data_IF_300341586655
#
_entry.id   IF_300341586655
#
_cell.length_a   1.000
_cell.length_b   1.000
_cell.length_c   1.000
_cell.angle_alpha   90.00
_cell.angle_beta   90.00
_cell.angle_gamma   90.00
#
_symmetry.space_group_name_H-M   'P 1'
#
loop_
_entity.id
_entity.type
_entity.pdbx_description
1 polymer ?
#
# COMPACT_ATOMS: atom_id res chain seq x y z
N UNK A 1 7.05 17.37 -7.71
CA UNK A 1 7.97 17.71 -8.48
C UNK A 1 6.72 17.03 -9.82
N UNK A 2 6.58 17.93 -11.17
CA UNK A 2 5.45 17.28 -11.85
C UNK A 2 6.65 16.68 -12.95
N UNK A 3 5.48 15.62 -13.46
CA UNK A 3 6.06 14.33 -14.09
C UNK A 3 4.68 14.34 -15.49
N UNK A 4 5.38 14.60 -16.51
CA UNK A 4 4.29 14.46 -18.03
C UNK A 4 4.53 13.09 -18.71
N UNK A 5 3.51 12.06 -19.17
CA UNK A 5 3.22 11.41 -19.83
C UNK A 5 2.79 11.42 -21.27
N UNK A 6 3.40 10.73 -22.40
CA UNK A 6 2.80 10.68 -23.47
C UNK A 6 2.02 9.04 -24.03
N UNK A 7 0.70 9.29 -24.58
CA UNK A 7 0.25 8.61 -25.19
C UNK A 7 0.06 8.81 -26.76
N UNK A 8 0.79 7.42 -27.12
CA UNK A 8 0.27 6.97 -28.25
C UNK A 8 -0.91 5.95 -28.53
N UNK A 9 -2.31 6.91 -29.38
CA UNK A 9 -3.49 6.48 -29.30
C UNK A 9 -3.82 6.52 -30.84
N UNK A 10 -5.00 5.60 -31.04
CA UNK A 10 -5.36 6.06 -32.75
C UNK A 10 -6.36 7.05 -32.37
N UNK A 11 -7.02 7.74 -33.55
CA UNK A 11 -7.34 8.55 -33.81
C UNK A 11 -8.79 9.07 -33.64
N UNK A 12 -9.30 7.20 -33.80
CA UNK A 12 -11.24 7.14 -33.63
C UNK A 12 -10.79 7.05 -32.21
N UNK A 13 -10.24 6.33 -31.29
CA UNK A 13 -9.72 6.37 -29.99
C UNK A 13 -10.08 7.67 -29.26
N UNK A 14 -8.62 8.97 -30.03
CA UNK A 14 -8.62 10.14 -29.52
C UNK A 14 -10.04 10.83 -29.15
N UNK A 15 -10.77 11.03 -30.46
CA UNK A 15 -11.87 11.44 -30.97
C UNK A 15 -13.17 10.80 -29.52
N UNK A 16 -13.83 9.82 -29.49
CA UNK A 16 -14.43 9.03 -28.50
C UNK A 16 -13.96 9.48 -26.96
N UNK A 17 -12.38 9.73 -26.74
CA UNK A 17 -12.06 10.12 -25.72
C UNK A 17 -12.20 11.36 -25.09
N UNK A 18 -12.31 12.37 -26.31
CA UNK A 18 -12.70 13.85 -26.67
C UNK A 18 -14.24 14.21 -26.10
N UNK A 19 -15.09 13.13 -26.74
CA UNK A 19 -16.53 13.48 -26.76
C UNK A 19 -16.82 12.99 -24.96
N UNK A 20 -16.46 11.78 -24.75
CA UNK A 20 -16.34 11.76 -23.19
C UNK A 20 -16.12 12.78 -22.49
N UNK A 21 -15.05 13.26 -22.30
CA UNK A 21 -14.66 14.31 -21.84
C UNK A 21 -15.77 15.73 -21.40
N UNK A 22 -15.84 15.98 -23.38
CA UNK A 22 -17.10 17.01 -23.04
C UNK A 22 -18.14 16.09 -22.55
N UNK A 23 -18.99 15.57 -22.66
CA UNK A 23 -19.87 14.97 -21.57
C UNK A 23 -20.05 15.12 -20.30
N UNK A 24 -18.79 15.71 -19.90
CA UNK A 24 -18.50 15.23 -18.21
C UNK A 24 -17.89 16.88 -17.96
N UNK A 25 -18.36 17.77 -19.31
CA UNK A 25 -17.69 19.11 -19.06
C UNK A 25 -16.84 19.76 -18.50
N UNK A 26 -15.72 18.60 -18.86
CA UNK A 26 -14.30 18.12 -18.22
C UNK A 26 -13.05 18.47 -19.72
N UNK A 27 -11.96 19.14 -20.05
CA UNK A 27 -10.74 18.31 -20.55
C UNK A 27 -10.54 17.09 -20.57
N UNK A 28 -10.00 16.37 -21.67
CA UNK A 28 -9.22 15.51 -21.90
C UNK A 28 -8.70 14.89 -20.91
N UNK A 29 -7.16 16.34 -20.78
CA UNK A 29 -5.86 16.13 -20.15
C UNK A 29 -6.42 16.27 -18.71
N UNK A 30 -7.93 16.79 -17.92
CA UNK A 30 -7.98 17.01 -16.68
C UNK A 30 -8.60 15.44 -16.55
N UNK A 31 -9.47 15.16 -17.43
CA UNK A 31 -10.43 13.81 -17.29
C UNK A 31 -9.07 12.00 -17.08
N UNK A 32 -8.18 12.42 -18.18
CA UNK A 32 -6.68 11.40 -17.79
C UNK A 32 -5.68 11.54 -16.34
N UNK A 33 -5.49 12.70 -15.97
CA UNK A 33 -5.29 13.76 -14.81
C UNK A 33 -5.89 12.15 -13.38
N UNK A 34 -7.16 12.78 -13.80
CA UNK A 34 -7.99 12.23 -12.14
C UNK A 34 -7.60 10.98 -12.62
N UNK A 35 -8.18 10.12 -13.78
CA UNK A 35 -8.34 8.78 -14.15
C UNK A 35 -6.36 8.17 -13.30
N UNK A 36 -5.17 8.86 -13.75
CA UNK A 36 -4.27 8.76 -13.33
C UNK A 36 -3.88 8.84 -11.90
N UNK A 37 -4.56 9.53 -10.96
CA UNK A 37 -4.91 9.88 -9.88
C UNK A 37 -5.23 9.01 -8.98
N UNK A 38 -6.38 8.56 -9.49
CA UNK A 38 -7.62 7.31 -9.28
C UNK A 38 -6.74 5.67 -9.31
N UNK A 39 -5.90 5.74 -10.20
CA UNK A 39 -4.94 4.58 -10.63
C UNK A 39 -4.36 4.45 -9.79
N UNK A 40 -3.52 5.71 -9.24
CA UNK A 40 -2.40 5.49 -8.18
C UNK A 40 -3.08 5.30 -6.62
N UNK A 41 -4.32 5.84 -6.59
CA UNK A 41 -4.82 5.54 -5.22
C UNK A 41 -4.84 3.84 -5.23
N UNK A 42 -5.75 3.30 -6.27
CA UNK A 42 -5.65 2.08 -5.58
C UNK A 42 -4.32 1.28 -5.65
N UNK A 43 -3.46 1.42 -6.43
CA UNK A 43 -2.47 0.81 -6.09
C UNK A 43 -1.68 1.11 -5.20
N UNK A 44 -1.88 1.87 -4.26
CA UNK A 44 -1.40 2.56 -2.94
C UNK A 44 -2.42 1.50 -1.92
N UNK A 45 -3.61 1.55 -2.31
CA UNK A 45 -4.44 0.83 -1.81
C UNK A 45 -4.16 -0.73 -1.43
N UNK A 46 -3.73 -1.63 -2.80
CA UNK A 46 -3.28 -2.69 -3.17
C UNK A 46 -2.13 -2.88 -2.07
N UNK A 47 -0.84 -1.95 -2.31
CA UNK A 47 0.26 -2.32 -1.14
C UNK A 47 0.22 -2.16 0.35
N UNK A 48 -0.87 -1.09 0.69
CA UNK A 48 -1.53 -1.46 2.07
C UNK A 48 -2.15 -2.71 2.43
N UNK A 49 -2.84 -3.25 1.57
CA UNK A 49 -3.41 -4.54 1.93
C UNK A 49 -2.74 -5.65 1.83
N UNK A 50 -1.88 -5.76 1.01
CA UNK A 50 -0.42 -6.61 0.95
C UNK A 50 0.31 -5.89 2.77
N UNK A 51 0.44 -5.23 3.02
CA UNK A 51 0.94 -5.18 4.51
C UNK A 51 -0.41 -5.33 5.55
N UNK A 52 -1.22 -5.03 5.41
CA UNK A 52 -2.45 -5.01 6.00
C UNK A 52 -2.91 -6.94 6.12
N UNK A 53 -2.47 -7.78 5.05
CA UNK A 53 -3.12 -8.69 4.93
C UNK A 53 -1.83 -9.68 6.03
N UNK A 54 -0.30 -9.15 6.22
CA UNK A 54 0.62 -10.28 6.77
C UNK A 54 0.62 -9.85 8.19
N UNK A 55 -0.07 -8.68 8.85
CA UNK A 55 -0.42 -8.04 9.89
C UNK A 55 -1.98 -9.03 10.49
N UNK A 56 -2.65 -9.10 9.80
CA UNK A 56 -4.04 -10.05 10.07
C UNK A 56 -3.52 -11.55 9.80
N UNK A 57 -2.58 -11.79 9.38
CA UNK A 57 -1.79 -13.47 9.90
C UNK A 57 -1.33 -13.18 10.75
N UNK A 58 0.11 -12.52 11.03
CA UNK A 58 0.28 -12.39 12.70
C UNK A 58 -0.39 -12.33 13.62
N UNK A 59 -1.50 -11.37 13.61
CA UNK A 59 -2.52 -11.86 14.53
C UNK A 59 -3.24 -12.89 15.12
N UNK A 60 -3.92 -13.25 14.10
CA UNK A 60 -4.25 -14.69 13.68
C UNK A 60 -3.29 -15.97 14.61
N UNK A 61 -1.85 -15.87 13.90
CA UNK A 61 -1.12 -16.45 14.58
C UNK A 61 -0.60 -16.34 16.43
N UNK A 62 -0.82 -15.20 16.45
CA UNK A 62 -0.56 -14.70 18.09
C UNK A 62 -1.94 -15.33 18.77
N UNK A 63 -3.12 -15.16 18.07
CA UNK A 63 -4.45 -15.91 18.76
C UNK A 63 -4.39 -17.64 18.69
N UNK A 64 -4.14 -18.49 17.24
CA UNK A 64 -3.58 -19.82 17.84
C UNK A 64 -2.55 -20.13 18.44
N UNK A 65 -1.95 -19.44 18.81
CA UNK A 65 -0.71 -19.42 19.97
C UNK A 65 -1.45 -19.17 21.95
N UNK A 66 -2.00 -18.68 21.61
CA UNK A 66 -3.03 -18.37 22.82
C UNK A 66 -3.95 -19.45 22.90
N UNK A 67 -4.95 -19.72 22.28
CA UNK A 67 -5.41 -21.07 22.13
C UNK A 67 -4.97 -22.38 21.96
N UNK A 68 -3.69 -22.46 21.58
CA UNK A 68 -3.01 -23.95 21.74
C UNK A 68 -1.68 -23.84 23.12
N UNK A 69 -2.23 -22.54 24.11
CA UNK A 69 -1.77 -22.76 25.41
C UNK A 69 -0.12 -22.75 25.16
N UNK A 70 0.48 -22.65 24.13
CA UNK A 70 1.63 -22.78 23.94
C UNK A 70 2.69 -21.16 23.62
N UNK A 71 1.61 -19.89 24.34
CA UNK A 71 1.82 -18.69 24.26
C UNK A 71 3.31 -18.88 25.50
N UNK A 72 4.43 -18.26 25.10
CA UNK A 72 5.53 -17.93 26.25
C UNK A 72 5.11 -16.10 26.68
N UNK A 73 4.43 -16.37 27.75
CA UNK A 73 4.69 -14.98 28.64
C UNK A 73 5.80 -14.82 28.58
N UNK A 74 6.49 -13.24 28.55
CA UNK A 74 8.11 -12.82 29.38
C UNK A 74 7.10 -11.62 30.11
N UNK A 75 7.98 -11.05 31.81
CA UNK A 75 7.62 -9.62 32.08
C UNK A 75 8.02 -8.75 31.42
N UNK A 76 7.58 -7.70 31.36
CA UNK A 76 7.69 -5.90 31.11
C UNK A 76 9.38 -5.91 31.05
N UNK A 77 9.74 -6.30 32.15
CA UNK A 77 10.92 -5.56 32.20
C UNK A 77 12.37 -6.19 31.35
N UNK A 78 12.09 -7.88 30.86
CA UNK A 78 12.40 -8.28 30.17
C UNK A 78 12.00 -8.58 28.72
N UNK A 79 11.08 -8.16 28.04
CA UNK A 79 10.63 -7.64 26.82
C UNK A 79 11.61 -6.49 26.73
N UNK A 80 10.97 -5.28 27.72
CA UNK A 80 12.05 -3.59 27.58
C UNK A 80 13.23 -4.31 26.87
N UNK A 81 14.36 -5.06 27.89
CA UNK A 81 15.66 -5.41 27.43
C UNK A 81 15.85 -6.23 26.15
N UNK A 82 15.12 -7.03 25.60
CA UNK A 82 15.22 -7.88 24.47
C UNK A 82 14.82 -7.24 23.33
N UNK A 83 13.84 -5.98 23.52
CA UNK A 83 13.58 -5.18 22.68
C UNK A 83 14.44 -4.31 22.03
N UNK A 84 15.03 -3.39 23.06
CA UNK A 84 16.23 -2.81 23.14
C UNK A 84 17.75 -3.66 22.53
N UNK A 85 17.74 -5.01 22.77
CA UNK A 85 18.93 -5.51 22.24
C UNK A 85 18.42 -5.56 20.88
N UNK A 86 17.32 -6.36 20.17
CA UNK A 86 16.91 -6.21 18.53
C UNK A 86 16.78 -5.13 18.01
N UNK A 87 16.81 -3.98 18.87
CA UNK A 87 16.82 -2.49 17.85
C UNK A 87 18.57 -2.36 17.70
N UNK A 88 19.13 -1.94 18.63
CA UNK A 88 20.37 -2.37 18.26
C UNK A 88 21.36 -2.80 17.29
N UNK A 89 20.84 -4.64 17.20
CA UNK A 89 21.12 -5.33 16.21
C UNK A 89 20.43 -4.76 14.84
N UNK A 90 19.18 -4.52 14.97
CA UNK A 90 18.55 -3.83 13.33
C UNK A 90 19.61 -2.51 13.24
N UNK A 91 19.80 -1.23 13.72
CA UNK A 91 20.95 -0.27 13.60
C UNK A 91 21.61 -0.64 13.18
N UNK A 92 22.55 -1.52 13.56
CA UNK A 92 23.92 -2.34 13.18
C UNK A 92 23.78 -3.12 11.78
N UNK A 93 22.52 -3.44 10.99
CA UNK A 93 22.29 -4.04 9.86
C UNK A 93 22.73 -5.56 9.95
N UNK A 94 22.53 -6.36 11.49
CA UNK A 94 22.86 -7.68 11.70
C UNK A 94 21.62 -8.67 12.04
N UNK A 95 20.84 -7.89 11.23
CA UNK A 95 19.43 -8.40 10.93
C UNK A 95 19.20 -9.41 9.88
#
# INVERSE_FOLDING_TARGET
MSSTIHFRIDEETKRLAMQAAERQQMSLTELMRQRAEELAAEERHYQSLEHEGWLEEQIAQAFNRYDAGSGEYISQDEMENRMNTLKQKAMRGRL
#
